data_IF_229001266983
#
_entry.id   IF_229001266983
#
_cell.length_a   1.000
_cell.length_b   1.000
_cell.length_c   1.000
_cell.angle_alpha   90.00
_cell.angle_beta   90.00
_cell.angle_gamma   90.00
#
_symmetry.space_group_name_H-M   'P 1'
#
loop_
_entity.id
_entity.type
_entity.pdbx_description
1 polymer ?
#
# COMPACT_ATOMS: atom_id res chain seq x y z
N UNK A 1 52.16 11.13 -16.12
CA UNK A 1 51.18 9.82 -15.93
C UNK A 1 50.51 10.14 -14.69
N UNK A 2 50.80 10.14 -13.29
CA UNK A 2 50.75 10.10 -12.28
C UNK A 2 49.64 11.07 -11.49
N UNK A 3 49.63 12.51 -12.15
CA UNK A 3 48.44 13.30 -11.89
C UNK A 3 47.40 13.16 -12.45
N UNK A 4 47.40 12.52 -13.80
CA UNK A 4 45.71 12.33 -14.28
C UNK A 4 45.07 11.27 -13.56
N UNK A 5 45.82 10.45 -13.30
CA UNK A 5 45.15 9.12 -12.63
C UNK A 5 44.37 9.60 -11.24
N UNK A 6 45.49 10.22 -10.65
CA UNK A 6 44.51 10.24 -8.75
C UNK A 6 43.16 11.54 -9.25
N UNK A 7 43.51 12.08 -10.49
CA UNK A 7 41.93 13.20 -10.66
C UNK A 7 41.04 12.07 -10.99
N UNK A 8 41.45 11.26 -11.92
CA UNK A 8 40.06 10.16 -12.12
C UNK A 8 39.77 9.36 -10.99
N UNK A 9 40.70 8.92 -9.84
CA UNK A 9 39.88 8.53 -9.06
C UNK A 9 39.53 9.17 -7.92
N UNK A 10 39.50 10.63 -7.49
CA UNK A 10 38.58 11.68 -6.84
C UNK A 10 37.49 11.53 -7.35
N UNK A 11 37.75 11.77 -9.14
CA UNK A 11 36.20 11.87 -9.49
C UNK A 11 35.03 10.68 -9.53
N UNK A 12 35.48 9.16 -9.73
CA UNK A 12 34.93 8.37 -9.20
C UNK A 12 34.79 8.30 -8.19
N UNK A 13 35.23 8.84 -6.52
CA UNK A 13 34.79 8.57 -5.37
C UNK A 13 33.75 9.52 -5.78
N UNK A 14 34.17 10.81 -5.96
CA UNK A 14 32.48 12.03 -6.28
C UNK A 14 31.54 11.45 -6.65
N UNK A 15 31.85 10.54 -7.58
CA UNK A 15 30.45 10.15 -8.50
C UNK A 15 30.07 8.81 -8.11
N UNK A 16 30.72 8.01 -7.18
CA UNK A 16 29.92 7.09 -6.65
C UNK A 16 29.25 7.55 -5.40
N UNK A 17 29.52 9.11 -4.86
CA UNK A 17 29.01 9.70 -3.92
C UNK A 17 27.67 10.17 -4.26
N UNK A 18 27.78 10.70 -4.97
CA UNK A 18 26.38 11.58 -5.99
C UNK A 18 25.49 10.12 -6.00
N UNK A 19 25.88 9.19 -7.21
CA UNK A 19 25.10 8.66 -7.18
C UNK A 19 24.20 7.37 -5.95
N UNK A 20 25.19 7.37 -5.07
CA UNK A 20 24.75 7.33 -3.46
C UNK A 20 23.76 8.15 -3.16
N UNK A 21 23.90 9.06 -3.12
CA UNK A 21 22.45 10.52 -2.52
C UNK A 21 21.44 10.69 -3.48
N UNK A 22 21.78 10.05 -4.53
CA UNK A 22 21.17 9.91 -5.65
C UNK A 22 19.42 8.85 -5.83
N UNK A 23 20.11 7.66 -5.02
CA UNK A 23 19.32 6.77 -4.03
C UNK A 23 18.61 6.54 -3.33
N UNK A 24 17.94 7.93 -2.64
CA UNK A 24 17.17 8.45 -1.95
C UNK A 24 16.37 9.27 -2.42
N UNK A 25 15.14 7.57 -2.91
CA UNK A 25 13.36 8.80 -3.09
C UNK A 25 12.81 7.66 -3.32
N UNK A 26 13.06 6.74 -2.00
CA UNK A 26 11.73 5.47 -1.78
C UNK A 26 10.37 6.09 -1.56
N UNK A 27 10.04 7.50 -2.03
CA UNK A 27 8.50 7.69 -2.03
C UNK A 27 7.98 7.13 -2.98
N UNK A 28 7.54 5.74 -2.64
CA UNK A 28 6.44 5.24 -3.28
C UNK A 28 4.67 5.98 -3.16
N UNK A 29 4.43 6.44 -4.62
CA UNK A 29 3.50 7.94 -4.21
C UNK A 29 2.03 7.00 -3.24
N UNK A 30 1.93 7.72 -2.99
CA UNK A 30 0.80 7.07 -1.84
C UNK A 30 -0.40 7.60 -2.88
N UNK A 31 -0.66 6.13 -3.64
CA UNK A 31 -2.00 6.24 -4.43
C UNK A 31 -3.28 6.39 -3.64
N UNK A 32 -4.02 6.99 -4.34
CA UNK A 32 -5.52 6.98 -3.74
C UNK A 32 -6.23 5.70 -3.88
N UNK A 33 -6.82 5.57 -2.51
CA UNK A 33 -7.74 4.44 -2.52
C UNK A 33 -8.57 4.08 -3.98
N UNK A 34 -9.33 5.00 -4.45
CA UNK A 34 -10.52 4.74 -5.68
C UNK A 34 -8.94 4.37 -6.67
N UNK A 35 -7.87 4.75 -7.07
CA UNK A 35 -6.73 4.02 -7.99
C UNK A 35 -6.71 2.62 -7.84
N UNK A 36 -6.30 1.98 -6.63
CA UNK A 36 -6.52 0.05 -6.59
C UNK A 36 -7.47 -0.54 -6.42
N UNK A 37 -8.71 0.17 -5.29
CA UNK A 37 -9.56 -0.41 -4.50
C UNK A 37 -11.08 -0.16 -5.39
N UNK A 38 -12.22 -0.65 -4.81
CA UNK A 38 -13.13 -0.57 -4.65
C UNK A 38 -14.48 -0.57 -3.39
N UNK A 39 -15.53 -0.18 -3.00
CA UNK A 39 -16.28 -0.57 -2.00
C UNK A 39 -16.55 -1.66 -2.56
N UNK A 40 -16.65 -3.15 -1.87
CA UNK A 40 -17.51 -4.27 -2.17
C UNK A 40 -19.15 -4.21 -1.33
N UNK A 41 -19.00 -3.90 0.25
CA UNK A 41 -20.23 -3.67 0.42
C UNK A 41 -19.94 -2.73 1.86
N UNK A 42 -21.62 -2.01 2.02
CA UNK A 42 -21.16 -1.17 3.12
C UNK A 42 -20.72 0.10 3.09
N UNK A 43 -21.57 0.92 2.19
CA UNK A 43 -21.25 2.47 1.66
C UNK A 43 -21.22 3.40 2.50
N UNK A 44 -22.05 3.07 3.36
CA UNK A 44 -22.12 4.24 4.29
C UNK A 44 -21.88 3.91 5.54
N UNK A 45 -20.97 2.49 5.87
CA UNK A 45 -19.95 2.53 6.62
C UNK A 45 -18.36 2.68 5.81
N UNK A 46 -18.33 3.00 4.94
CA UNK A 46 -16.43 3.70 4.56
C UNK A 46 -16.36 5.30 4.45
N UNK A 47 -15.55 5.47 4.84
CA UNK A 47 -15.02 6.98 4.59
C UNK A 47 -13.44 7.09 4.33
N UNK A 48 -13.07 7.92 3.39
CA UNK A 48 -12.29 8.17 2.38
C UNK A 48 -11.25 9.27 2.96
N UNK A 49 -10.52 9.35 3.68
CA UNK A 49 -9.50 10.45 4.72
C UNK A 49 -8.50 11.00 3.95
N UNK A 50 -7.88 11.83 4.12
CA UNK A 50 -6.32 12.23 3.80
C UNK A 50 -6.60 12.45 2.20
N UNK A 51 -7.43 12.98 1.56
CA UNK A 51 -7.50 12.96 0.17
C UNK A 51 -7.65 11.49 -0.76
N UNK A 52 -8.25 10.25 -0.13
CA UNK A 52 -8.25 8.74 -0.30
C UNK A 52 -7.71 7.77 0.16
N UNK A 53 -6.15 8.42 0.74
CA UNK A 53 -4.75 7.78 1.09
C UNK A 53 -5.46 7.00 2.24
N UNK A 54 -6.29 7.43 3.09
CA UNK A 54 -6.89 6.76 3.85
C UNK A 54 -8.61 5.82 4.06
N UNK A 55 -8.60 5.14 4.33
CA UNK A 55 -9.92 4.12 4.51
C UNK A 55 -9.96 3.85 5.94
N UNK A 56 -11.37 4.48 6.12
CA UNK A 56 -11.65 4.37 7.74
C UNK A 56 -13.06 3.14 7.47
N UNK A 57 -13.28 2.13 7.83
CA UNK A 57 -14.25 1.07 7.92
C UNK A 57 -15.00 1.37 9.48
N UNK A 58 -16.23 1.25 8.93
CA UNK A 58 -16.94 1.17 10.58
C UNK A 58 -17.54 0.13 10.26
N UNK A 59 -17.91 -0.86 11.82
CA UNK A 59 -19.28 -1.42 12.21
C UNK A 59 -20.09 -1.20 12.94
N UNK A 60 -21.12 -1.37 13.13
CA UNK A 60 -22.93 -1.28 14.22
C UNK A 60 -23.22 -2.46 13.92
N UNK A 61 -24.45 -2.58 14.71
CA UNK A 61 -25.54 -3.43 14.65
C UNK A 61 -26.34 -4.00 13.26
N UNK A 62 -26.29 -2.43 12.43
CA UNK A 62 -27.09 -2.77 11.28
C UNK A 62 -26.12 -3.43 10.36
N UNK A 63 -24.35 -3.38 10.26
CA UNK A 63 -23.60 -3.60 8.91
C UNK A 63 -22.28 -3.04 9.36
N UNK A 64 -21.29 -3.66 8.76
CA UNK A 64 -20.06 -2.79 8.68
C UNK A 64 -19.67 -2.69 7.41
N UNK A 65 -18.21 -2.51 6.84
CA UNK A 65 -17.90 -2.54 5.67
C UNK A 65 -16.94 -3.64 4.86
N UNK A 66 -16.82 -2.99 3.92
CA UNK A 66 -15.93 -4.24 2.87
C UNK A 66 -15.60 -3.67 1.59
N UNK A 67 -14.38 -3.82 1.14
CA UNK A 67 -13.83 -3.40 0.29
C UNK A 67 -12.50 -4.41 -0.10
N UNK A 68 -12.53 -4.16 -2.19
CA UNK A 68 -11.30 -5.02 -2.27
C UNK A 68 -10.45 -4.65 -3.34
N UNK A 69 -9.76 -5.33 -4.49
CA UNK A 69 -8.96 -4.62 -5.47
C UNK A 69 -9.94 -4.39 -6.46
N UNK A 70 -9.33 -3.36 -7.69
CA UNK A 70 -9.87 -3.78 -9.36
C UNK A 70 -9.49 -4.46 -9.89
N UNK A 71 -8.44 -5.14 -9.78
CA UNK A 71 -7.50 -5.63 -10.41
C UNK A 71 -7.45 -7.14 -9.59
N UNK A 72 -7.45 -8.23 -10.48
CA UNK A 72 -6.46 -9.61 -9.75
C UNK A 72 -5.19 -9.74 -10.03
N UNK A 73 -4.53 -10.12 -9.42
CA UNK A 73 -3.43 -10.69 -9.49
C UNK A 73 -2.94 -12.04 -9.60
N UNK A 74 -1.30 -12.16 -10.27
CA UNK A 74 -0.74 -13.47 -9.99
C UNK A 74 0.23 -13.90 -9.23
N UNK A 75 0.43 -12.56 -9.04
CA UNK A 75 1.79 -12.56 -7.64
C UNK A 75 2.41 -10.93 -7.89
N UNK A 76 2.33 -10.40 -6.28
CA UNK A 76 3.12 -9.23 -5.56
C UNK A 76 3.03 -9.43 -4.65
N UNK A 77 3.13 -8.04 -4.38
CA UNK A 77 3.99 -7.82 -2.44
C UNK A 77 2.78 -6.74 -2.01
N UNK A 78 1.66 -7.04 -1.21
CA UNK A 78 0.76 -6.32 -1.20
C UNK A 78 0.99 -5.98 0.38
N UNK A 79 0.89 -4.69 0.77
CA UNK A 79 1.36 -3.72 2.42
C UNK A 79 0.00 -3.18 2.20
N UNK A 80 -0.13 -2.85 3.63
CA UNK A 80 -1.15 -1.67 3.93
C UNK A 80 -0.99 -1.86 5.93
N UNK A 81 -1.23 -0.33 6.03
CA UNK A 81 -1.42 0.19 6.91
C UNK A 81 -2.62 -0.03 7.57
N UNK A 82 -2.57 -0.48 9.00
CA UNK A 82 -3.64 -0.87 9.80
C UNK A 82 -3.68 -0.55 10.88
N UNK A 83 -4.96 0.57 11.18
CA UNK A 83 -5.28 1.16 12.63
C UNK A 83 -6.63 -0.08 12.99
N UNK A 84 -6.29 -0.69 14.12
CA UNK A 84 -7.53 -0.76 14.90
C UNK A 84 -8.32 0.12 15.94
N UNK A 85 -9.30 -0.26 15.73
CA UNK A 85 -10.45 0.77 17.12
C UNK A 85 -9.39 0.82 18.24
N UNK A 86 -9.54 1.82 19.16
CA UNK A 86 -8.75 1.98 20.11
C UNK A 86 -10.24 1.75 21.99
N UNK A 87 -11.32 0.89 21.23
CA UNK A 87 -12.11 0.76 22.29
C UNK A 87 -12.42 -0.70 22.21
N UNK A 88 -13.01 -1.29 23.45
CA UNK A 88 -13.65 -2.38 23.14
C UNK A 88 -14.37 -2.99 22.21
N UNK A 89 -13.61 -3.67 21.70
CA UNK A 89 -13.51 -4.77 20.13
C UNK A 89 -14.30 -6.04 20.59
N UNK A 90 -14.48 -6.86 21.62
CA UNK A 90 -14.78 -8.08 21.59
C UNK A 90 -15.78 -8.14 20.62
N UNK A 91 -15.26 -9.36 19.70
CA UNK A 91 -15.74 -10.21 19.06
C UNK A 91 -15.82 -9.45 17.14
N UNK A 92 -14.99 -8.17 17.43
CA UNK A 92 -14.85 -7.47 16.01
C UNK A 92 -13.63 -8.42 15.72
N UNK A 93 -13.64 -8.78 14.36
CA UNK A 93 -12.53 -8.91 13.17
C UNK A 93 -12.51 -8.01 12.08
N UNK A 94 -11.22 -7.76 12.28
CA UNK A 94 -10.37 -7.05 10.63
C UNK A 94 -9.50 -7.85 10.42
N UNK A 95 -9.79 -7.72 9.11
CA UNK A 95 -8.88 -8.78 7.94
C UNK A 95 -8.29 -7.84 6.84
N UNK A 96 -7.18 -8.40 6.40
CA UNK A 96 -6.46 -7.85 4.81
C UNK A 96 -6.19 -9.35 4.88
N UNK A 97 -6.27 -9.32 3.56
CA UNK A 97 -6.28 -11.01 3.45
C UNK A 97 -6.09 -10.75 1.30
N UNK A 98 -6.15 -12.32 0.49
CA UNK A 98 -5.71 -12.13 -0.81
C UNK A 98 -6.79 -13.33 -1.04
N UNK A 99 -7.54 -13.55 -1.45
CA UNK A 99 -8.78 -14.69 -2.13
C UNK A 99 -8.64 -15.08 -3.62
N UNK A 100 -8.65 -16.09 -4.11
CA UNK A 100 -8.73 -16.09 -5.52
C UNK A 100 -10.37 -16.54 -5.73
N UNK A 101 -10.71 -15.85 -6.86
CA UNK A 101 -12.54 -16.46 -6.57
C UNK A 101 -12.07 -17.99 -6.97
N UNK A 102 -12.30 -18.61 -6.20
CA UNK A 102 -12.97 -20.32 -6.32
C UNK A 102 -14.06 -20.63 -6.35
N UNK A 103 -15.29 -19.38 -7.24
CA UNK A 103 -16.83 -19.97 -7.61
C UNK A 103 -16.46 -20.14 -9.08
N UNK A 104 -16.15 -21.31 -9.28
CA UNK A 104 -16.51 -22.31 -10.85
C UNK A 104 -16.64 -23.58 -10.52
N UNK A 105 -16.89 -23.82 -8.96
CA UNK A 105 -17.52 -25.21 -8.59
C UNK A 105 -19.13 -25.67 -8.69
N UNK A 106 -19.99 -25.38 -9.52
CA UNK A 106 -20.75 -26.15 -9.83
C UNK A 106 -21.50 -25.91 -10.82
N UNK A 107 -21.43 -25.88 -12.22
CA UNK A 107 -22.38 -25.69 -13.43
C UNK A 107 -22.85 -27.36 -13.78
#
# INVERSE_FOLDING_TARGET
MGLHLWMIMKMMVVLSKVIFLLRVSDATPNASFDENYKIIWGNQHVQLLNQGREVQLSLDKSSGAGFGSKLYFGSGSFQMKIKLPAKDSGGIVTAFYVCTNVLNLSS
#
